data_IF_508003180579
#
_entry.id   IF_508003180579
#
_cell.length_a   1.000
_cell.length_b   1.000
_cell.length_c   1.000
_cell.angle_alpha   90.00
_cell.angle_beta   90.00
_cell.angle_gamma   90.00
#
_symmetry.space_group_name_H-M   'P 1'
#
loop_
_entity.id
_entity.type
_entity.pdbx_description
1 polymer ?
#
# COMPACT_ATOMS: atom_id res chain seq x y z
N UNK A 1 1.84 3.53 23.67
CA UNK A 1 1.21 3.47 22.23
C UNK A 1 1.99 2.34 21.18
N UNK A 2 0.99 1.21 21.05
CA UNK A 2 1.93 -0.15 20.13
C UNK A 2 2.12 0.21 18.61
N UNK A 3 2.60 -0.14 18.31
CA UNK A 3 2.95 -0.27 16.53
C UNK A 3 1.80 0.47 15.88
N UNK A 4 0.50 -0.87 15.83
CA UNK A 4 -1.03 -0.45 15.43
C UNK A 4 -1.69 0.90 15.70
N UNK A 5 -1.65 1.44 16.79
CA UNK A 5 -1.94 2.88 17.29
C UNK A 5 -1.79 3.58 16.33
N UNK A 6 0.12 4.05 15.87
CA UNK A 6 0.52 4.97 15.28
C UNK A 6 -0.12 4.43 13.78
N UNK A 7 0.08 3.35 12.90
CA UNK A 7 -0.66 2.79 11.90
C UNK A 7 -2.02 3.94 12.06
N UNK A 8 -2.59 3.57 12.83
CA UNK A 8 -4.39 3.94 12.48
C UNK A 8 -4.31 5.17 12.19
N UNK A 9 -3.41 5.68 13.23
CA UNK A 9 -3.51 7.50 13.50
C UNK A 9 -3.23 7.94 12.28
N UNK A 10 -2.18 7.39 11.43
CA UNK A 10 -1.80 8.00 10.46
C UNK A 10 -3.27 7.84 9.30
N UNK A 11 -3.37 6.34 9.51
CA UNK A 11 -4.34 6.26 8.15
C UNK A 11 -5.61 7.19 8.61
N UNK A 12 -6.34 7.43 9.45
CA UNK A 12 -7.57 8.07 10.19
C UNK A 12 -7.35 9.12 9.78
N UNK A 13 -6.01 10.08 9.81
CA UNK A 13 -5.72 11.84 9.48
C UNK A 13 -5.96 11.71 8.14
N UNK A 14 -5.18 11.00 7.31
CA UNK A 14 -5.84 10.71 5.62
C UNK A 14 -7.22 10.69 5.21
N UNK A 15 -8.19 9.61 5.86
CA UNK A 15 -9.31 9.34 5.65
C UNK A 15 -10.09 10.02 5.87
N UNK A 16 -9.69 10.75 7.32
CA UNK A 16 -10.90 12.13 7.31
C UNK A 16 -10.49 13.22 6.94
N UNK A 17 -9.55 13.86 6.37
CA UNK A 17 -9.17 14.24 4.94
C UNK A 17 -10.08 14.42 3.70
N UNK A 18 -10.23 12.97 3.36
CA UNK A 18 -10.82 12.68 2.36
C UNK A 18 -12.82 13.04 2.66
N UNK A 19 -12.32 12.25 3.83
CA UNK A 19 -14.19 12.59 4.41
C UNK A 19 -14.46 13.84 4.51
N UNK A 20 -13.89 14.90 4.79
CA UNK A 20 -13.97 16.30 5.01
C UNK A 20 -13.81 17.37 3.51
N UNK A 21 -13.71 16.27 2.54
CA UNK A 21 -13.78 17.27 1.29
C UNK A 21 -12.11 17.74 0.75
N UNK A 22 -11.37 17.79 1.16
CA UNK A 22 -9.93 17.77 1.37
C UNK A 22 -8.75 17.26 0.30
N UNK A 23 -7.92 17.76 -0.24
CA UNK A 23 -7.00 17.15 -0.99
C UNK A 23 -6.59 15.92 -0.60
N UNK A 24 -6.76 14.90 -1.33
CA UNK A 24 -6.28 13.55 -1.35
C UNK A 24 -5.90 12.91 -2.69
N UNK A 25 -4.53 12.24 -2.28
CA UNK A 25 -4.14 11.29 -3.57
C UNK A 25 -4.19 9.54 -3.70
N UNK A 26 -5.09 9.70 -4.52
CA UNK A 26 -5.84 8.01 -5.06
C UNK A 26 -5.03 7.06 -4.56
N UNK A 27 -5.20 6.10 -3.81
CA UNK A 27 -3.90 4.62 -3.33
C UNK A 27 -5.09 3.19 -2.75
N UNK A 28 -5.43 2.72 -4.25
CA UNK A 28 -5.59 2.89 -5.65
C UNK A 28 -6.80 4.07 -5.46
N UNK A 29 -7.64 4.03 -4.75
CA UNK A 29 -9.18 4.92 -4.69
C UNK A 29 -9.05 5.79 -3.67
N UNK A 30 -9.93 6.67 -3.45
CA UNK A 30 -10.42 7.90 -2.47
C UNK A 30 -10.80 6.76 -1.41
N UNK A 31 -11.53 6.29 -1.70
CA UNK A 31 -11.35 5.50 0.07
C UNK A 31 -10.49 4.25 0.89
N UNK A 32 -9.36 4.14 -0.10
CA UNK A 32 -8.41 3.21 0.46
C UNK A 32 -7.39 3.78 0.99
N UNK A 33 -6.95 5.65 0.56
CA UNK A 33 -6.16 6.69 0.29
C UNK A 33 -4.94 6.48 1.29
N UNK A 34 -5.50 6.07 2.45
CA UNK A 34 -5.12 6.27 3.85
C UNK A 34 -4.07 5.21 4.04
N UNK A 35 -4.11 4.00 3.12
CA UNK A 35 -3.21 2.72 3.58
C UNK A 35 -1.81 3.30 3.25
N UNK A 36 -1.34 3.27 2.18
CA UNK A 36 -0.28 3.34 1.61
C UNK A 36 0.75 4.76 2.01
N UNK A 37 0.19 6.05 2.92
CA UNK A 37 0.68 6.96 3.39
C UNK A 37 0.96 6.50 4.79
N UNK A 38 -0.09 5.89 5.14
CA UNK A 38 0.33 5.50 6.41
C UNK A 38 1.60 4.62 7.15
N UNK A 39 1.71 3.59 6.15
CA UNK A 39 2.92 2.43 6.16
C UNK A 39 4.12 3.47 5.33
N UNK A 40 4.27 4.09 5.02
CA UNK A 40 5.34 4.96 4.62
C UNK A 40 5.64 5.55 5.98
N UNK A 41 4.21 6.76 6.36
CA UNK A 41 4.97 7.18 7.51
C UNK A 41 5.37 6.62 8.56
N UNK A 42 4.74 5.77 8.79
CA UNK A 42 5.30 4.83 9.99
C UNK A 42 6.73 4.33 9.73
N UNK A 43 7.49 3.76 8.41
CA UNK A 43 8.41 3.94 8.29
C UNK A 43 9.24 5.13 8.47
N UNK A 44 9.45 5.81 7.92
CA UNK A 44 9.93 7.20 8.25
C UNK A 44 10.36 7.74 10.14
N UNK A 45 9.37 7.61 11.02
CA UNK A 45 8.93 7.91 12.16
C UNK A 45 9.82 6.96 12.82
N UNK A 46 9.35 5.80 12.79
CA UNK A 46 9.85 4.41 13.68
C UNK A 46 11.36 3.82 13.11
N UNK A 47 11.80 3.73 12.32
CA UNK A 47 12.30 2.65 11.23
C UNK A 47 13.98 3.43 10.77
N UNK A 48 14.02 4.66 10.01
CA UNK A 48 14.66 4.92 9.44
C UNK A 48 13.33 6.22 8.14
N UNK A 49 14.87 7.36 8.84
CA UNK A 49 14.55 8.64 7.47
C UNK A 49 14.06 8.01 6.29
N UNK A 50 13.35 8.11 5.50
CA UNK A 50 12.93 7.79 4.38
C UNK A 50 14.15 9.24 3.04
N UNK A 51 14.95 8.44 2.81
CA UNK A 51 15.43 9.13 1.35
C UNK A 51 14.68 9.22 0.00
N UNK A 52 14.83 10.87 -0.68
CA UNK A 52 14.28 10.42 -2.13
C UNK A 52 14.17 9.08 -3.02
N UNK A 53 15.30 8.31 -2.83
CA UNK A 53 15.41 7.05 -3.39
C UNK A 53 14.53 5.64 -2.76
N UNK A 54 14.44 6.39 -1.29
CA UNK A 54 13.61 5.47 -0.39
C UNK A 54 12.10 5.58 -1.61
N UNK A 55 11.88 6.79 -1.08
CA UNK A 55 10.27 7.33 -1.09
C UNK A 55 9.74 6.51 -2.91
N UNK A 56 10.97 7.08 -3.89
CA UNK A 56 10.98 6.52 -5.17
C UNK A 56 10.50 4.96 -5.37
N UNK A 57 11.58 4.15 -4.83
CA UNK A 57 11.12 2.98 -4.54
C UNK A 57 10.10 2.13 -4.12
N UNK A 58 10.08 3.43 -3.14
CA UNK A 58 8.08 2.78 -2.16
C UNK A 58 6.98 2.83 -3.48
N UNK A 59 6.82 4.05 -3.79
CA UNK A 59 5.83 4.29 -4.99
C UNK A 59 5.82 3.64 -6.21
N UNK A 60 6.97 3.21 -6.70
CA UNK A 60 7.47 2.28 -7.50
C UNK A 60 7.33 0.95 -7.33
N UNK A 61 7.11 0.49 -6.04
CA UNK A 61 6.42 -1.03 -6.30
C UNK A 61 5.04 -0.83 -5.81
N UNK A 62 5.11 0.14 -5.08
CA UNK A 62 3.16 0.01 -4.54
C UNK A 62 2.31 0.26 -6.35
N UNK A 63 3.00 1.08 -7.17
CA UNK A 63 2.19 1.10 -8.51
C UNK A 63 2.52 -0.24 -9.43
N UNK A 64 3.67 -0.64 -9.28
CA UNK A 64 3.89 -2.06 -9.75
C UNK A 64 2.78 -2.98 -9.61
N UNK A 65 2.99 -3.22 -7.98
CA UNK A 65 1.44 -3.97 -7.80
C UNK A 65 0.22 -3.51 -7.83
N UNK A 66 -0.33 -2.18 -8.03
CA UNK A 66 -1.74 -1.51 -8.46
C UNK A 66 -1.84 -1.68 -10.12
N UNK A 67 -0.74 -1.86 -11.00
CA UNK A 67 -0.64 -1.76 -12.06
C UNK A 67 -1.34 -3.47 -12.14
N UNK A 68 -0.52 -4.63 -11.45
CA UNK A 68 -1.24 -6.02 -11.95
C UNK A 68 -2.54 -6.17 -11.68
N UNK A 69 -3.11 -5.84 -10.48
CA UNK A 69 -4.23 -5.70 -9.85
C UNK A 69 -5.51 -5.40 -11.00
N UNK A 70 -4.73 -3.86 -11.84
CA UNK A 70 -6.06 -3.02 -12.66
C UNK A 70 -5.76 -3.84 -13.84
N UNK A 71 -4.57 -4.71 -14.50
CA UNK A 71 -4.62 -5.49 -16.00
C UNK A 71 -5.55 -6.84 -15.67
N UNK A 72 -5.28 -7.54 -13.92
CA UNK A 72 -5.69 -8.72 -14.10
C UNK A 72 -7.46 -8.71 -13.31
N UNK A 73 -7.63 -7.49 -13.10
CA UNK A 73 -9.19 -7.33 -11.80
C UNK A 73 -9.42 -6.07 -11.93
N UNK A 74 -10.64 -5.77 -11.50
CA UNK A 74 -11.53 -4.06 -11.55
C UNK A 74 -10.52 -4.13 -9.96
N UNK A 75 -10.65 -2.62 -9.93
CA UNK A 75 -10.48 -2.22 -8.53
C UNK A 75 -11.02 -0.97 -8.83
N UNK A 76 -12.49 -1.07 -8.84
CA UNK A 76 -13.76 -0.01 -8.98
C UNK A 76 -14.46 -0.90 -7.65
N UNK A 77 -14.48 -0.18 -6.29
CA UNK A 77 -15.15 -0.84 -5.42
C UNK A 77 -16.98 -0.77 -5.66
N UNK A 78 -17.28 -0.56 -6.65
CA UNK A 78 -18.50 -0.40 -7.21
C UNK A 78 -18.51 -1.85 -8.49
N UNK A 79 -17.70 -2.48 -8.76
CA UNK A 79 -17.66 -3.53 -8.82
C UNK A 79 -17.13 -4.32 -8.43
N UNK A 80 -15.75 -4.54 -7.48
CA UNK A 80 -15.34 -5.57 -6.79
C UNK A 80 -15.44 -5.28 -5.24
N UNK A 81 -16.46 -4.34 -4.96
CA UNK A 81 -16.91 -4.46 -3.20
C UNK A 81 -15.43 -3.61 -2.75
N UNK A 82 -15.24 -3.44 -1.28
CA UNK A 82 -14.04 -2.74 -0.56
C UNK A 82 -12.94 -3.55 -0.53
N UNK A 83 -13.13 -5.22 -1.11
CA UNK A 83 -11.85 -5.78 -1.01
C UNK A 83 -10.81 -5.68 -2.20
N UNK A 84 -11.87 -5.33 -3.39
CA UNK A 84 -10.96 -4.97 -4.63
C UNK A 84 -10.35 -3.07 -4.15
N UNK A 85 -10.43 -2.49 -3.61
CA UNK A 85 -9.76 -1.09 -3.13
C UNK A 85 -8.93 -1.29 -1.92
N UNK A 86 -9.47 -1.36 -1.05
CA UNK A 86 -9.10 -1.83 0.45
C UNK A 86 -7.35 -2.80 0.71
N UNK A 87 -8.33 -4.21 -0.18
CA UNK A 87 -7.44 -5.01 -0.35
C UNK A 87 -5.89 -5.06 -1.24
N UNK A 88 -6.27 -3.99 -2.08
CA UNK A 88 -5.04 -3.66 -3.56
C UNK A 88 -4.03 -2.71 -2.12
N UNK A 89 -5.08 -1.73 -2.23
CA UNK A 89 -4.13 -0.86 -1.23
C UNK A 89 -3.22 -1.14 -0.22
N UNK A 90 -3.73 -2.46 0.47
CA UNK A 90 -2.81 -3.14 1.26
C UNK A 90 -1.42 -3.90 0.86
N UNK A 91 -1.75 -4.84 -0.35
CA UNK A 91 -0.94 -5.05 -1.02
C UNK A 91 0.35 -4.58 -1.77
N UNK A 92 -0.39 -2.86 -1.85
CA UNK A 92 0.04 -1.72 -2.61
C UNK A 92 1.78 -1.59 -1.41
N UNK A 93 1.28 -1.56 -0.31
CA UNK A 93 1.88 -0.78 0.80
C UNK A 93 2.81 -2.11 1.49
N UNK A 94 2.50 -3.35 1.39
CA UNK A 94 3.49 -4.05 1.70
C UNK A 94 4.26 -4.72 0.97
N UNK A 95 4.33 -4.48 -0.55
CA UNK A 95 5.53 -4.49 -1.66
C UNK A 95 6.22 -3.49 -1.63
N UNK A 96 5.79 -2.63 -0.99
CA UNK A 96 6.54 -0.81 -0.87
C UNK A 96 7.47 -0.86 0.30
N UNK A 97 6.55 -1.29 1.46
CA UNK A 97 7.54 -1.68 2.76
C UNK A 97 8.89 -2.66 2.58
N UNK A 98 8.76 -3.84 1.87
CA UNK A 98 9.52 -4.96 1.23
C UNK A 98 10.64 -4.52 0.51
N UNK A 99 10.35 -3.24 0.02
CA UNK A 99 11.70 -2.38 -1.14
C UNK A 99 12.21 -1.46 -0.37
N UNK A 100 11.98 -0.76 0.32
CA UNK A 100 12.20 0.11 1.60
C UNK A 100 13.76 -0.75 2.12
N UNK A 101 12.64 -2.04 3.14
CA UNK A 101 13.57 -2.85 3.85
C UNK A 101 14.43 -3.67 3.63
N UNK A 102 14.54 -4.15 2.39
CA UNK A 102 15.39 -5.50 2.06
C UNK A 102 16.68 -4.88 1.68
N UNK A 103 17.78 -5.87 1.78
CA UNK A 103 18.80 -5.97 0.92
C UNK A 103 19.29 -5.55 -0.26
N UNK A 104 19.75 -5.10 -0.79
CA UNK A 104 20.10 -4.35 -2.85
C UNK A 104 19.97 -5.65 -3.60
N UNK A 105 20.28 -6.98 -2.99
CA UNK A 105 19.95 -8.20 -3.79
C UNK A 105 18.74 -9.33 -3.56
N UNK A 106 17.82 -8.55 -2.77
CA UNK A 106 16.23 -9.30 -2.43
C UNK A 106 15.19 -8.27 -2.86
N UNK A 107 15.17 -7.05 -3.29
CA UNK A 107 14.36 -5.80 -2.87
C UNK A 107 13.14 -6.23 -4.38
N UNK A 108 13.06 -7.48 -4.91
CA UNK A 108 11.74 -7.31 -5.56
C UNK A 108 11.80 -9.34 -6.13
N UNK A 109 12.50 -10.16 -5.28
CA UNK A 109 12.09 -11.47 -5.12
C UNK A 109 11.38 -11.81 -4.50
N UNK A 110 9.53 -11.53 -4.84
CA UNK A 110 8.54 -12.34 -4.64
C UNK A 110 8.88 -14.15 -5.22
N UNK A 111 9.44 -14.37 -4.34
CA UNK A 111 9.51 -16.27 -4.44
C UNK A 111 8.34 -16.56 -5.19
N UNK A 112 8.15 -17.00 -6.42
CA UNK A 112 7.21 -17.80 -6.77
C UNK A 112 6.37 -19.05 -6.55
N UNK A 113 6.64 -18.98 -5.27
CA UNK A 113 6.33 -20.09 -4.60
C UNK A 113 5.03 -19.57 -3.43
N UNK A 114 3.90 -19.57 -3.63
CA UNK A 114 2.44 -20.38 -3.27
C UNK A 114 1.16 -18.94 -3.76
N UNK A 115 1.56 -17.72 -3.73
CA UNK A 115 0.54 -16.76 -3.78
C UNK A 115 -0.35 -16.93 -4.89
N UNK A 116 -0.21 -18.06 -6.18
CA UNK A 116 -1.32 -18.45 -7.31
C UNK A 116 -1.36 -19.82 -7.38
N UNK A 117 -1.69 -20.67 -6.37
CA UNK A 117 -2.58 -21.49 -6.12
C UNK A 117 -3.59 -21.52 -5.87
N UNK A 118 -4.42 -20.98 -5.73
CA UNK A 118 -6.13 -20.43 -5.67
C UNK A 118 -7.07 -20.61 -6.36
N UNK A 119 -6.62 -21.84 -7.20
CA UNK A 119 -7.76 -22.49 -7.88
C UNK A 119 -8.50 -22.87 -7.01
N UNK A 120 -9.72 -22.81 -7.18
CA UNK A 120 -11.28 -23.78 -6.66
C UNK A 120 -11.06 -23.70 -4.90
N UNK A 121 -11.90 -22.69 -4.61
CA UNK A 121 -13.32 -23.23 -3.77
C UNK A 121 -14.21 -22.22 -3.81
#
# INVERSE_FOLDING_TARGET
MNVVDWVNMFALAVNEENAAGGRVVTAPTNGACGIVPAVLAYYDHFIESVSPEIYIRYFMACGAIGALYKMNASISGAEVGCQGEVGVACSMAAAGWLNCSAPARNRFAWRRRSAWNTTSA
#
